data_IF_482614061613
#
_entry.id   IF_482614061613
#
_cell.length_a   1.000
_cell.length_b   1.000
_cell.length_c   1.000
_cell.angle_alpha   90.00
_cell.angle_beta   90.00
_cell.angle_gamma   90.00
#
_symmetry.space_group_name_H-M   'P 1'
#
loop_
_entity.id
_entity.type
_entity.pdbx_description
1 polymer ?
#
# COMPACT_ATOMS: atom_id res chain seq x y z
N UNK A 1 48.07 6.50 -3.57
CA UNK A 1 47.42 5.39 -3.52
C UNK A 1 46.13 5.80 -2.46
N UNK A 2 44.61 6.01 -3.54
CA UNK A 2 44.19 5.17 -4.70
C UNK A 2 43.10 5.63 -5.00
N UNK A 3 43.29 5.57 -6.34
CA UNK A 3 42.26 5.92 -7.21
C UNK A 3 41.48 4.88 -7.77
N UNK A 4 40.80 4.01 -6.99
CA UNK A 4 40.34 3.21 -6.88
C UNK A 4 38.71 3.42 -6.57
N UNK A 5 37.57 3.13 -7.67
CA UNK A 5 36.25 3.24 -7.05
C UNK A 5 35.11 4.36 -7.63
N UNK A 6 35.70 4.66 -9.04
CA UNK A 6 34.91 5.62 -10.05
C UNK A 6 33.77 4.35 -10.56
N UNK A 7 33.82 2.98 -10.87
CA UNK A 7 32.74 1.80 -11.40
C UNK A 7 32.44 1.41 -10.14
N UNK A 8 32.34 1.73 -9.00
CA UNK A 8 31.87 0.68 -7.40
C UNK A 8 30.99 1.71 -6.92
N UNK A 9 30.82 2.63 -7.15
CA UNK A 9 29.93 3.91 -6.49
C UNK A 9 28.57 3.46 -7.13
N UNK A 10 28.02 3.00 -8.45
CA UNK A 10 26.88 2.98 -8.66
C UNK A 10 26.14 1.65 -8.48
N UNK A 11 24.79 1.64 -8.27
CA UNK A 11 23.65 0.24 -8.12
C UNK A 11 23.94 -0.54 -9.09
N UNK A 12 24.07 -1.37 -9.01
CA UNK A 12 24.24 -2.97 -9.98
C UNK A 12 22.80 -3.81 -10.52
N UNK A 13 21.77 -2.93 -9.28
CA UNK A 13 20.67 -3.86 -9.57
C UNK A 13 19.63 -2.86 -10.44
N UNK A 14 20.18 -1.58 -11.32
CA UNK A 14 19.28 -0.92 -12.49
C UNK A 14 18.11 -0.23 -11.94
N UNK A 15 18.37 -0.12 -10.32
CA UNK A 15 18.11 1.58 -9.81
C UNK A 15 18.10 3.09 -10.31
N UNK A 16 17.30 3.67 -11.02
CA UNK A 16 17.61 4.77 -11.61
C UNK A 16 16.88 6.03 -10.48
N UNK A 17 17.42 7.12 -10.61
CA UNK A 17 16.84 8.57 -10.14
C UNK A 17 15.49 8.78 -11.10
N UNK A 18 14.57 10.15 -10.86
CA UNK A 18 13.64 10.09 -11.00
C UNK A 18 13.50 10.72 -12.61
N UNK A 19 15.25 11.31 -12.88
CA UNK A 19 15.44 11.62 -14.39
C UNK A 19 15.76 10.52 -14.86
N UNK A 20 15.59 9.15 -15.14
CA UNK A 20 16.54 7.99 -15.24
C UNK A 20 17.60 7.61 -15.13
N UNK A 21 18.57 8.63 -14.84
CA UNK A 21 20.10 8.41 -14.61
C UNK A 21 20.56 7.35 -13.70
N UNK A 22 21.11 6.33 -13.57
CA UNK A 22 21.95 5.49 -12.66
C UNK A 22 22.20 6.51 -11.15
N UNK A 23 22.30 5.65 -10.27
CA UNK A 23 22.39 5.69 -8.86
C UNK A 23 23.18 5.49 -8.67
N UNK A 24 23.98 6.40 -7.99
CA UNK A 24 25.22 6.38 -6.90
C UNK A 24 24.77 5.66 -5.44
N UNK A 25 25.28 5.16 -5.10
CA UNK A 25 24.82 4.44 -3.72
C UNK A 25 25.52 5.35 -2.64
N UNK A 26 25.97 6.23 -2.29
CA UNK A 26 26.67 6.62 -1.72
C UNK A 26 25.61 8.11 -1.32
N UNK A 27 25.00 8.43 -2.20
CA UNK A 27 24.21 9.51 -2.63
C UNK A 27 22.58 9.61 -2.14
N UNK A 28 22.04 8.24 -2.19
CA UNK A 28 20.98 7.85 -2.47
C UNK A 28 20.25 6.16 -1.65
N UNK A 29 19.24 6.70 -1.33
CA UNK A 29 19.06 4.84 -0.77
C UNK A 29 19.20 4.68 0.54
N UNK A 30 19.10 3.64 0.93
CA UNK A 30 19.78 3.41 2.29
C UNK A 30 18.50 3.70 3.51
N UNK A 31 19.25 3.77 4.68
CA UNK A 31 18.10 4.26 5.84
C UNK A 31 17.52 5.46 5.95
N UNK A 32 18.34 6.76 5.42
CA UNK A 32 17.45 7.79 5.43
C UNK A 32 16.49 7.67 4.29
N UNK A 33 16.26 7.02 2.90
CA UNK A 33 15.32 7.11 2.14
C UNK A 33 13.94 6.24 3.28
N UNK A 34 14.76 4.98 3.97
CA UNK A 34 13.20 4.24 4.35
C UNK A 34 13.02 4.71 5.79
N UNK A 35 13.64 5.49 6.33
CA UNK A 35 13.33 6.40 7.69
C UNK A 35 11.70 6.92 7.20
N UNK A 36 11.79 7.91 5.64
CA UNK A 36 10.67 8.78 5.30
C UNK A 36 9.22 7.09 5.18
N UNK A 37 9.72 6.01 4.35
CA UNK A 37 8.78 5.12 4.30
C UNK A 37 8.40 4.65 5.91
N UNK A 38 8.71 4.41 6.31
CA UNK A 38 8.62 3.92 8.04
C UNK A 38 7.71 4.94 8.34
N UNK A 39 7.73 6.03 8.25
CA UNK A 39 7.15 7.45 9.14
C UNK A 39 5.98 6.77 8.23
N UNK A 40 5.31 6.90 7.43
CA UNK A 40 4.47 6.79 6.28
C UNK A 40 3.59 5.36 6.80
N UNK A 41 4.47 4.50 6.82
CA UNK A 41 3.49 3.53 7.09
C UNK A 41 3.10 3.37 8.55
N UNK A 42 3.41 3.98 9.44
CA UNK A 42 3.36 3.75 11.55
C UNK A 42 1.71 4.60 10.68
N UNK A 43 1.60 6.13 10.25
CA UNK A 43 0.85 6.94 9.80
C UNK A 43 -0.31 5.97 9.10
N UNK A 44 0.15 5.69 8.46
CA UNK A 44 -1.11 5.03 7.35
C UNK A 44 -1.73 3.61 8.44
N UNK A 45 -0.91 3.16 9.08
CA UNK A 45 -1.40 1.83 9.78
C UNK A 45 -2.11 2.26 11.08
N UNK A 46 -2.02 3.18 11.45
CA UNK A 46 -2.76 4.15 12.58
C UNK A 46 -3.77 4.43 12.15
N UNK A 47 -4.27 4.45 10.53
CA UNK A 47 -5.08 5.53 9.99
C UNK A 47 -6.66 4.43 9.66
N UNK A 48 -5.68 2.84 9.45
CA UNK A 48 -6.67 1.91 8.65
C UNK A 48 -7.14 1.58 9.88
N UNK A 49 -6.26 1.15 11.04
CA UNK A 49 -6.58 0.02 12.10
C UNK A 49 -7.77 1.36 12.76
N UNK A 50 -7.30 2.30 13.07
CA UNK A 50 -8.57 3.44 13.79
C UNK A 50 -9.97 3.68 12.61
N UNK A 51 -9.91 3.40 11.33
CA UNK A 51 -10.94 2.91 11.05
C UNK A 51 -11.80 1.73 11.41
N UNK A 52 -10.81 0.71 11.04
CA UNK A 52 -11.86 -0.83 10.68
C UNK A 52 -12.27 -1.35 12.21
N UNK A 53 -11.31 -0.67 13.49
CA UNK A 53 -11.58 -1.22 14.78
C UNK A 53 -13.24 -0.89 15.39
N UNK A 54 -12.98 0.70 15.25
CA UNK A 54 -14.64 1.23 15.51
C UNK A 54 -15.81 1.56 14.50
N UNK A 55 -15.00 1.13 13.16
CA UNK A 55 -16.48 1.37 12.27
C UNK A 55 -17.57 1.14 12.33
N UNK A 56 -17.87 -0.29 12.82
CA UNK A 56 -19.36 -1.13 13.78
C UNK A 56 -19.66 -0.55 14.52
N UNK A 57 -19.25 0.40 15.58
CA UNK A 57 -20.02 1.22 16.33
C UNK A 57 -20.18 2.29 16.24
N UNK A 58 -19.51 2.83 15.15
CA UNK A 58 -19.88 3.76 14.29
C UNK A 58 -21.05 4.09 13.83
N UNK A 59 -21.19 2.63 12.95
CA UNK A 59 -22.46 2.07 11.97
C UNK A 59 -23.76 2.26 12.66
N UNK A 60 -23.31 1.49 13.72
CA UNK A 60 -24.78 1.02 14.50
C UNK A 60 -25.14 2.19 15.66
N UNK A 61 -24.00 3.11 16.39
CA UNK A 61 -24.40 4.20 17.16
C UNK A 61 -24.69 5.29 16.76
N UNK A 62 -24.12 5.41 15.63
CA UNK A 62 -24.22 7.16 15.24
C UNK A 62 -25.19 6.91 13.57
N UNK A 63 -24.90 5.78 12.53
CA UNK A 63 -25.84 5.61 11.62
C UNK A 63 -27.01 4.78 11.57
N UNK A 64 -27.39 4.58 13.13
CA UNK A 64 -28.08 3.73 13.45
C UNK A 64 -28.83 2.58 12.59
N UNK A 65 -27.66 1.93 12.02
CA UNK A 65 -27.66 0.55 11.15
C UNK A 65 -27.75 -0.66 12.25
N UNK A 66 -28.69 -1.33 11.88
CA UNK A 66 -28.65 -2.67 12.68
C UNK A 66 -27.47 -3.27 12.87
N UNK A 67 -27.02 -4.02 13.98
CA UNK A 67 -25.86 -4.66 13.99
C UNK A 67 -25.33 -5.85 12.82
N UNK A 68 -26.35 -6.67 12.50
CA UNK A 68 -25.92 -7.74 11.17
C UNK A 68 -25.66 -6.74 10.15
N UNK A 69 -26.33 -5.91 9.71
CA UNK A 69 -26.09 -5.09 8.84
C UNK A 69 -25.06 -4.35 8.48
N UNK A 70 -24.70 -3.99 9.18
CA UNK A 70 -23.27 -3.22 10.12
C UNK A 70 -22.05 -3.89 9.88
N UNK A 71 -22.14 -5.28 10.69
CA UNK A 71 -21.04 -6.01 10.50
C UNK A 71 -20.54 -7.03 9.18
N UNK A 72 -21.85 -6.92 8.53
CA UNK A 72 -21.57 -7.43 6.95
C UNK A 72 -20.72 -5.92 6.32
N UNK A 73 -21.18 -4.88 6.26
CA UNK A 73 -20.65 -4.06 5.36
C UNK A 73 -19.51 -3.55 6.08
N UNK A 74 -18.72 -3.55 7.14
CA UNK A 74 -17.53 -3.79 7.54
C UNK A 74 -16.78 -4.24 7.29
N UNK A 75 -17.20 -5.65 7.08
CA UNK A 75 -17.16 -7.27 6.53
C UNK A 75 -16.39 -7.02 4.94
N UNK A 76 -17.06 -6.69 4.33
CA UNK A 76 -17.45 -6.57 2.77
C UNK A 76 -16.06 -5.35 2.55
N UNK A 77 -16.23 -3.86 3.23
CA UNK A 77 -15.21 -2.72 3.09
C UNK A 77 -13.91 -3.30 3.10
N UNK A 78 -13.67 -4.45 4.74
CA UNK A 78 -12.41 -4.97 5.12
C UNK A 78 -11.75 -5.72 3.70
N UNK A 79 -12.87 -6.50 3.28
CA UNK A 79 -12.63 -7.39 1.75
C UNK A 79 -12.14 -6.71 0.95
N UNK A 80 -12.82 -5.84 0.64
CA UNK A 80 -12.42 -4.94 -0.99
C UNK A 80 -11.15 -4.01 -0.53
N UNK A 81 -10.72 -4.07 0.50
CA UNK A 81 -9.29 -3.40 1.06
C UNK A 81 -8.18 -4.40 0.90
N UNK A 82 -8.55 -5.68 1.35
CA UNK A 82 -7.93 -6.49 1.26
C UNK A 82 -7.62 -7.18 -0.65
N UNK A 83 -8.97 -6.77 -1.58
CA UNK A 83 -8.75 -7.43 -2.69
C UNK A 83 -7.96 -6.28 -3.62
N UNK A 84 -8.42 -4.80 -3.27
CA UNK A 84 -7.75 -3.65 -3.96
C UNK A 84 -6.32 -3.18 -4.42
N UNK A 85 -5.38 -4.18 -3.44
CA UNK A 85 -3.64 -4.31 -3.73
C UNK A 85 -3.65 -5.05 -4.87
N UNK A 86 -4.59 -5.59 -5.46
CA UNK A 86 -4.01 -6.74 -6.80
C UNK A 86 -4.07 -5.91 -8.00
N UNK A 87 -4.81 -4.93 -7.61
CA UNK A 87 -5.22 -3.67 -9.14
C UNK A 87 -4.47 -2.83 -9.17
N UNK A 88 -4.17 -2.48 -7.61
CA UNK A 88 -3.02 -1.49 -7.56
C UNK A 88 -0.99 -2.42 -7.54
N UNK A 89 -1.32 -3.16 -7.64
CA UNK A 89 0.11 -3.90 -8.02
C UNK A 89 0.19 -4.16 -9.71
N UNK A 90 -0.72 -4.41 -9.84
CA UNK A 90 -1.04 -4.54 -11.71
C UNK A 90 -0.47 -3.25 -12.18
N UNK A 91 -1.35 -2.26 -11.74
CA UNK A 91 -1.44 -0.97 -12.62
C UNK A 91 0.31 -0.52 -12.38
N UNK A 92 0.92 -0.60 -11.11
CA UNK A 92 2.25 -0.03 -11.01
C UNK A 92 3.04 -0.84 -11.61
N UNK A 93 2.79 -2.17 -12.08
CA UNK A 93 4.16 -2.95 -12.61
C UNK A 93 3.88 -2.52 -14.18
N UNK A 94 2.75 -3.05 -14.34
CA UNK A 94 2.11 -2.58 -15.67
C UNK A 94 2.22 -0.99 -16.66
N UNK A 95 2.08 -0.65 -15.88
CA UNK A 95 2.16 1.45 -16.80
C UNK A 95 2.67 2.18 -15.79
N UNK A 96 2.60 2.54 -14.41
CA UNK A 96 2.77 3.70 -14.40
C UNK A 96 4.10 3.93 -13.19
N UNK A 97 4.83 2.24 -13.40
CA UNK A 97 5.94 2.52 -11.94
C UNK A 97 5.24 2.41 -10.64
N UNK A 98 5.80 1.78 -9.54
CA UNK A 98 5.39 1.61 -8.29
C UNK A 98 5.30 2.93 -7.35
N UNK A 99 6.54 4.07 -7.76
CA UNK A 99 6.55 5.23 -7.39
C UNK A 99 4.69 6.11 -7.57
N UNK A 100 5.10 6.28 -8.85
CA UNK A 100 3.75 7.28 -9.28
C UNK A 100 2.44 6.54 -8.58
N UNK A 101 2.22 5.24 -8.88
CA UNK A 101 1.56 4.92 -8.26
C UNK A 101 1.01 5.11 -6.94
N UNK A 102 1.87 4.92 -5.97
CA UNK A 102 2.10 4.98 -5.00
C UNK A 102 1.43 6.96 -4.37
N UNK A 103 2.12 7.40 -5.18
CA UNK A 103 2.16 8.90 -4.87
C UNK A 103 0.32 9.83 -5.19
N UNK A 104 -0.21 8.81 -6.18
CA UNK A 104 -1.48 8.77 -6.88
C UNK A 104 -2.51 8.13 -6.14
N UNK A 105 -2.02 6.76 -5.36
CA UNK A 105 -3.23 6.15 -4.36
C UNK A 105 -3.01 6.65 -3.03
N UNK A 106 -1.94 7.59 -2.99
CA UNK A 106 -1.59 8.18 -1.56
C UNK A 106 -2.74 9.26 -0.94
N UNK A 107 -2.51 10.38 -2.40
CA UNK A 107 -3.90 11.68 -2.57
C UNK A 107 -4.98 10.83 -2.59
N UNK A 108 -5.60 9.80 -3.05
CA UNK A 108 -7.05 9.16 -3.44
C UNK A 108 -7.18 8.75 -1.88
N UNK A 109 -6.25 8.04 -1.03
CA UNK A 109 -6.45 7.87 0.52
C UNK A 109 -6.58 9.35 1.03
N UNK A 110 -5.80 10.52 1.11
CA UNK A 110 -5.80 11.31 1.87
C UNK A 110 -7.42 12.07 1.49
N UNK A 111 -7.81 11.70 0.17
CA UNK A 111 -9.06 12.54 0.04
C UNK A 111 -10.28 11.56 0.23
N UNK A 112 -10.01 9.67 1.00
CA UNK A 112 -11.17 9.38 1.09
C UNK A 112 -11.08 9.57 2.78
N UNK A 113 -10.24 9.79 3.52
CA UNK A 113 -10.07 10.45 4.69
C UNK A 113 -10.44 11.46 5.24
N UNK A 114 -10.01 12.19 4.52
CA UNK A 114 -11.02 13.53 4.11
C UNK A 114 -12.28 13.41 4.03
N UNK A 115 -12.98 13.06 3.26
CA UNK A 115 -14.07 12.98 2.90
C UNK A 115 -14.89 12.32 4.38
N UNK A 116 -14.07 11.44 4.78
CA UNK A 116 -14.80 10.46 5.83
C UNK A 116 -14.88 11.20 7.18
N UNK A 117 -13.79 11.91 7.08
CA UNK A 117 -13.90 12.87 8.44
C UNK A 117 -14.75 14.26 8.60
N UNK A 118 -14.55 14.79 7.34
CA UNK A 118 -15.74 15.75 6.57
C UNK A 118 -17.36 15.39 7.09
N UNK A 119 -17.77 14.02 6.57
CA UNK A 119 -18.73 13.48 6.87
C UNK A 119 -19.35 13.33 7.98
N UNK A 120 -18.44 12.88 8.76
CA UNK A 120 -18.39 12.83 10.58
C UNK A 120 -18.72 14.09 10.87
N UNK A 121 -18.22 15.31 11.04
CA UNK A 121 -18.05 16.58 11.17
C UNK A 121 -18.90 17.15 10.91
N UNK A 122 -19.42 17.21 9.85
CA UNK A 122 -20.61 18.18 9.66
C UNK A 122 -22.34 17.85 9.97
N UNK A 123 -22.69 18.55 10.53
CA UNK A 123 -23.97 18.15 10.87
C UNK A 123 -25.02 17.79 10.13
N UNK A 124 -25.18 18.51 9.22
CA UNK A 124 -25.69 17.98 7.70
C UNK A 124 -25.59 16.69 7.24
N UNK A 125 -24.75 15.89 7.31
CA UNK A 125 -24.36 15.01 6.90
C UNK A 125 -23.78 13.72 7.89
N UNK A 126 -24.63 14.31 9.10
CA UNK A 126 -24.82 12.52 10.07
C UNK A 126 -26.62 13.09 10.19
N UNK A 127 -26.92 11.89 10.74
CA UNK A 127 -28.49 11.80 11.47
C UNK A 127 -28.70 12.60 12.87
N UNK A 128 -29.34 13.37 12.97
CA UNK A 128 -29.50 14.00 14.95
C UNK A 128 -28.99 13.15 15.59
N UNK A 129 -28.98 13.64 16.72
CA UNK A 129 -28.47 12.67 17.39
C UNK A 129 -29.93 11.82 18.30
N UNK A 130 -29.99 10.93 18.89
CA UNK A 130 -31.06 9.82 19.09
C UNK A 130 -30.70 10.05 20.96
N UNK A 131 -31.58 10.52 21.33
CA UNK A 131 -31.63 10.54 22.91
C UNK A 131 -31.89 9.28 23.18
N UNK A 132 -31.40 8.51 24.40
CA UNK A 132 -32.48 7.27 24.68
C UNK A 132 -33.49 7.02 25.26
N UNK A 133 -34.30 7.83 25.06
CA UNK A 133 -35.91 8.33 25.75
C UNK A 133 -36.52 7.57 24.46
N UNK A 134 -36.31 7.67 23.44
CA UNK A 134 -37.06 7.62 21.90
C UNK A 134 -36.18 7.06 21.16
N UNK A 135 -36.02 5.25 21.52
CA UNK A 135 -35.50 4.22 20.82
C UNK A 135 -36.48 3.51 19.36
N UNK A 136 -37.60 4.10 19.83
CA UNK A 136 -38.36 3.64 18.75
C UNK A 136 -38.28 4.54 17.57
N UNK A 137 -38.48 6.10 17.48
CA UNK A 137 -38.56 6.53 16.86
C UNK A 137 -37.18 7.03 15.98
N UNK A 138 -36.13 7.16 16.54
CA UNK A 138 -34.95 7.48 15.60
C UNK A 138 -34.44 7.24 14.40
N UNK A 139 -34.61 8.30 13.50
CA UNK A 139 -34.28 8.92 12.30
C UNK A 139 -32.95 7.70 11.80
N UNK A 140 -33.14 7.49 11.06
CA UNK A 140 -32.15 6.54 10.40
C UNK A 140 -31.58 7.34 9.37
N UNK A 141 -30.05 7.09 8.76
CA UNK A 141 -29.42 8.01 7.84
C UNK A 141 -30.00 8.11 7.18
N UNK A 142 -30.09 9.23 5.94
CA UNK A 142 -30.54 9.49 4.91
C UNK A 142 -29.43 8.82 4.04
N UNK A 143 -30.35 8.75 2.53
CA UNK A 143 -29.56 8.05 1.45
C UNK A 143 -28.31 8.84 1.21
N UNK A 144 -28.34 9.87 1.31
CA UNK A 144 -27.36 11.12 0.89
C UNK A 144 -26.22 11.01 1.97
N UNK A 145 -26.61 10.68 3.29
CA UNK A 145 -25.34 10.78 4.15
C UNK A 145 -24.81 9.30 4.49
N UNK A 146 -25.63 8.50 3.93
CA UNK A 146 -24.68 6.73 4.01
C UNK A 146 -24.00 7.01 2.39
N UNK A 147 -24.46 7.33 1.12
CA UNK A 147 -23.81 7.62 0.37
C UNK A 147 -22.35 8.29 0.18
N UNK A 148 -22.80 9.46 0.91
CA UNK A 148 -21.24 10.27 0.91
C UNK A 148 -20.40 9.49 2.22
N UNK A 149 -20.96 8.70 3.20
CA UNK A 149 -20.27 7.46 4.07
C UNK A 149 -19.64 6.71 3.14
N UNK A 150 -20.20 5.98 2.67
CA UNK A 150 -20.12 4.37 1.78
C UNK A 150 -18.59 4.93 0.44
N UNK A 151 -19.44 6.18 0.23
CA UNK A 151 -18.55 6.66 -1.39
C UNK A 151 -17.08 7.08 -0.43
N UNK A 152 -16.98 7.37 0.46
CA UNK A 152 -15.58 7.85 1.19
C UNK A 152 -14.74 6.73 1.67
N UNK A 153 -15.53 5.44 2.16
CA UNK A 153 -14.71 4.32 2.78
C UNK A 153 -14.72 3.57 1.85
N UNK A 154 -14.79 3.74 0.21
CA UNK A 154 -14.78 2.67 -0.87
C UNK A 154 -13.70 3.52 -1.56
N UNK A 155 -13.70 4.94 -1.29
CA UNK A 155 -12.69 5.92 -2.07
C UNK A 155 -11.60 5.20 -1.43
N UNK A 156 -11.33 5.55 0.19
CA UNK A 156 -10.49 4.96 1.01
C UNK A 156 -9.60 3.68 0.84
N UNK A 157 -10.84 2.71 0.55
CA UNK A 157 -10.04 1.64 0.19
C UNK A 157 -9.46 1.61 -0.84
N UNK A 158 -9.82 2.03 -2.08
CA UNK A 158 -9.15 2.14 -3.59
C UNK A 158 -7.57 2.83 -3.25
N UNK A 159 -7.56 4.16 -2.32
CA UNK A 159 -6.41 4.42 -2.12
C UNK A 159 -5.36 3.36 -0.81
N UNK A 160 -6.01 2.87 -0.30
CA UNK A 160 -5.30 1.65 0.31
C UNK A 160 -4.83 0.21 -0.39
N UNK A 161 -5.44 0.27 -1.39
CA UNK A 161 -5.11 -0.55 -2.72
C UNK A 161 -3.87 -0.37 -3.44
N UNK A 162 -3.25 0.66 -3.78
CA UNK A 162 -2.29 1.68 -4.45
C UNK A 162 -1.61 1.71 -3.60
N UNK A 163 -1.36 2.10 -2.06
CA UNK A 163 -0.46 2.03 -1.27
C UNK A 163 0.45 1.32 -0.83
N UNK A 164 -0.59 0.20 -0.48
CA UNK A 164 0.10 -0.49 0.77
C UNK A 164 0.77 -1.68 0.14
N UNK A 165 0.29 -2.81 -1.32
CA UNK A 165 1.94 -3.50 -2.38
C UNK A 165 2.50 -2.80 -2.32
N UNK A 166 2.84 -1.14 -2.37
CA UNK A 166 3.90 -0.27 -3.38
C UNK A 166 5.08 -0.14 -2.20
N UNK A 167 4.55 0.28 -0.90
CA UNK A 167 5.41 1.24 0.11
C UNK A 167 6.34 0.32 0.14
N UNK A 168 5.85 -1.47 0.39
CA UNK A 168 6.92 -2.49 1.38
C UNK A 168 8.08 -2.55 0.12
N UNK A 169 7.68 -2.38 -1.08
CA UNK A 169 8.53 -2.82 -1.98
C UNK A 169 9.71 -1.48 -2.46
N UNK A 170 9.01 -0.62 -2.35
CA UNK A 170 9.51 0.95 -2.63
C UNK A 170 11.12 0.73 -1.36
N UNK A 171 10.41 0.44 -0.09
CA UNK A 171 11.52 0.44 0.99
C UNK A 171 12.56 -0.78 0.44
N UNK A 172 12.08 -1.58 -0.01
CA UNK A 172 13.40 -2.61 -0.23
C UNK A 172 13.70 -1.98 -1.31
N UNK A 173 13.34 -1.51 -2.60
CA UNK A 173 14.06 -0.83 -3.55
C UNK A 173 15.50 0.07 -3.08
N UNK A 174 15.49 -0.18 -1.81
CA UNK A 174 16.04 1.72 -1.24
C UNK A 174 17.85 0.45 -0.92
N UNK A 175 17.87 -0.45 -0.88
CA UNK A 175 19.21 -1.29 -0.82
C UNK A 175 19.70 -2.15 -1.78
N UNK A 176 20.81 -2.44 -2.17
CA UNK A 176 21.15 -3.04 -3.54
C UNK A 176 21.45 -4.56 -2.66
N UNK A 177 20.91 -5.20 -3.62
CA UNK A 177 20.77 -6.65 -3.37
C UNK A 177 22.55 -6.95 -3.30
N UNK A 178 22.91 -6.65 -4.20
CA UNK A 178 24.30 -7.31 -4.79
C UNK A 178 25.60 -6.81 -3.81
N UNK A 179 25.48 -5.97 -2.75
CA UNK A 179 26.19 -5.53 -1.36
C UNK A 179 26.00 -6.17 -0.47
N UNK A 180 26.94 -7.10 -0.11
CA UNK A 180 26.55 -7.57 1.40
C UNK A 180 26.22 -6.52 2.07
N UNK A 181 26.67 -5.51 2.65
CA UNK A 181 26.23 -5.03 3.58
C UNK A 181 24.85 -3.55 3.26
N UNK A 182 24.39 -3.71 2.59
CA UNK A 182 23.43 -3.02 2.02
C UNK A 182 22.07 -4.69 2.21
N UNK A 183 22.55 -5.43 1.96
CA UNK A 183 22.05 -6.75 1.87
C UNK A 183 21.45 -7.41 3.80
N UNK A 184 22.31 -6.72 4.70
CA UNK A 184 22.17 -6.88 5.86
C UNK A 184 20.96 -6.10 6.57
N UNK A 185 21.57 -4.70 6.20
CA UNK A 185 20.45 -4.05 6.11
C UNK A 185 19.04 -3.53 5.67
N UNK A 186 18.53 -4.14 4.57
CA UNK A 186 17.45 -4.64 4.21
C UNK A 186 16.91 -5.98 5.03
N UNK A 187 17.38 -6.67 5.58
CA UNK A 187 16.79 -7.62 6.56
C UNK A 187 16.27 -6.83 8.05
N UNK A 188 17.38 -5.97 8.80
CA UNK A 188 17.06 -5.17 9.95
C UNK A 188 15.89 -4.12 9.50
N UNK A 189 15.75 -3.50 7.91
CA UNK A 189 14.57 -2.28 7.29
C UNK A 189 13.31 -2.96 7.67
N UNK A 190 13.07 -4.49 7.27
CA UNK A 190 11.68 -5.74 7.31
C UNK A 190 11.72 -5.50 8.69
N UNK A 191 12.45 -5.77 9.95
CA UNK A 191 12.57 -5.97 11.19
C UNK A 191 11.79 -4.41 11.89
N UNK A 192 12.53 -3.04 11.72
CA UNK A 192 11.89 -2.15 11.65
C UNK A 192 10.26 -1.81 11.23
N UNK A 193 10.45 -1.88 10.31
CA UNK A 193 9.12 -1.75 9.30
C UNK A 193 8.01 -2.92 9.99
N UNK A 194 7.99 -3.88 10.22
CA UNK A 194 7.25 -4.51 11.21
C UNK A 194 7.08 -4.31 12.61
N UNK A 195 7.52 -3.65 13.12
CA UNK A 195 7.93 -2.82 14.45
C UNK A 195 7.10 -2.06 14.37
N UNK A 196 6.95 -1.01 13.34
CA UNK A 196 6.18 0.23 12.97
C UNK A 196 5.20 0.10 12.71
N UNK A 197 4.64 -1.31 12.08
CA UNK A 197 3.27 -1.64 11.89
C UNK A 197 2.61 -1.65 13.52
N UNK A 198 2.84 -3.16 14.30
CA UNK A 198 2.53 -3.42 15.54
C UNK A 198 2.45 -1.77 16.45
N UNK A 199 3.31 -0.80 16.41
CA UNK A 199 3.43 0.05 17.18
C UNK A 199 2.16 1.11 16.91
N UNK A 200 2.22 1.07 15.56
CA UNK A 200 1.06 2.02 14.75
C UNK A 200 -0.77 1.46 15.10
N UNK A 201 -0.92 -0.49 15.09
CA UNK A 201 -1.71 -0.59 15.30
C UNK A 201 -1.94 -0.55 17.02
N UNK A 202 -1.35 -0.48 17.79
CA UNK A 202 -1.33 -0.61 19.13
C UNK A 202 -2.19 0.60 19.70
N UNK A 203 -1.36 2.10 18.64
CA UNK A 203 -1.64 3.04 18.84
C UNK A 203 -3.06 3.54 18.46
N UNK A 204 -3.47 3.04 17.66
CA UNK A 204 -4.51 2.53 17.23
C UNK A 204 -6.08 2.71 18.18
N UNK A 205 -5.51 0.94 18.23
CA UNK A 205 -6.45 0.23 18.91
C UNK A 205 -6.66 0.63 20.64
N UNK A 206 -5.70 1.54 21.50
CA UNK A 206 -6.04 1.89 22.27
C UNK A 206 -6.13 3.34 22.50
N UNK A 207 -5.33 4.44 21.93
CA UNK A 207 -5.49 5.99 21.99
C UNK A 207 -6.43 6.36 21.07
N UNK A 208 -6.95 6.10 19.81
CA UNK A 208 -7.19 6.43 19.19
C UNK A 208 -8.53 6.21 19.11
N UNK A 209 -9.03 4.61 19.43
CA UNK A 209 -10.41 4.20 19.64
C UNK A 209 -11.09 5.09 21.16
N UNK A 210 -9.58 4.98 22.05
CA UNK A 210 -10.37 6.18 23.32
C UNK A 210 -10.96 7.63 22.76
N UNK A 211 -10.17 7.97 21.79
CA UNK A 211 -10.73 9.35 21.48
C UNK A 211 -11.68 9.31 20.77
N UNK A 212 -12.43 8.36 19.66
CA UNK A 212 -12.97 8.33 19.17
C UNK A 212 -14.69 7.74 19.81
N UNK A 213 -14.47 7.11 21.22
CA UNK A 213 -15.90 6.99 21.76
C UNK A 213 -16.00 7.69 23.25
N UNK A 214 -14.81 8.28 23.69
CA UNK A 214 -14.92 9.26 24.61
C UNK A 214 -15.08 10.59 24.49
N UNK A 215 -14.39 11.60 23.35
CA UNK A 215 -14.21 12.71 22.93
C UNK A 215 -14.57 13.59 21.66
N UNK A 216 -15.09 11.95 20.68
CA UNK A 216 -15.81 12.13 19.60
C UNK A 216 -15.04 11.79 18.16
N UNK A 217 -15.75 11.39 17.25
CA UNK A 217 -15.49 10.86 15.76
C UNK A 217 -15.07 12.16 14.81
N UNK A 218 -15.58 13.64 15.33
CA UNK A 218 -14.80 14.04 14.49
C UNK A 218 -12.84 14.16 14.51
N UNK A 219 -12.91 14.28 16.29
CA UNK A 219 -11.45 14.03 16.38
C UNK A 219 -10.79 12.99 16.07
N UNK A 220 -11.45 12.12 15.90
CA UNK A 220 -11.05 10.72 16.15
C UNK A 220 -10.66 10.19 14.73
N UNK A 221 -11.64 11.13 14.09
CA UNK A 221 -10.91 10.75 12.09
C UNK A 221 -10.27 11.79 11.47
N UNK A 222 -10.00 13.26 12.87
CA UNK A 222 -9.37 14.00 12.01
C UNK A 222 -7.40 14.11 12.31
N UNK A 223 -7.60 13.32 13.71
CA UNK A 223 -6.24 13.15 13.84
C UNK A 223 -5.20 12.24 12.91
N UNK A 224 -5.79 11.15 12.18
CA UNK A 224 -5.19 10.24 11.53
C UNK A 224 -5.48 10.64 10.27
N UNK A 225 -6.07 11.87 9.99
CA UNK A 225 -6.05 12.61 8.37
C UNK A 225 -5.07 12.78 8.32
N UNK A 226 -5.11 14.48 9.72
CA UNK A 226 -3.86 14.99 9.38
C UNK A 226 -2.73 13.92 9.74
N UNK A 227 -2.31 13.32 10.54
CA UNK A 227 -0.85 12.91 10.44
C UNK A 227 -0.83 11.97 9.37
N UNK A 228 -1.77 11.25 8.75
CA UNK A 228 -1.79 10.97 6.82
C UNK A 228 -1.47 12.29 5.98
N UNK A 229 -1.70 13.40 6.28
CA UNK A 229 -1.61 13.90 5.20
C UNK A 229 -0.15 14.64 6.04
N UNK A 230 0.42 14.97 6.94
CA UNK A 230 2.00 15.16 7.16
C UNK A 230 2.72 13.78 6.62
N UNK A 231 2.38 12.44 6.84
CA UNK A 231 3.27 11.73 6.38
C UNK A 231 3.57 11.17 4.94
N UNK A 232 2.41 11.73 4.00
CA UNK A 232 2.61 12.17 2.63
C UNK A 232 3.39 13.13 2.26
N UNK A 233 3.67 14.17 3.19
CA UNK A 233 4.23 15.51 2.61
C UNK A 233 5.91 15.06 2.97
N UNK A 234 5.83 14.10 4.34
CA UNK A 234 7.56 13.82 4.25
C UNK A 234 7.78 12.63 3.27
N UNK A 235 6.70 11.90 2.75
CA UNK A 235 7.18 10.80 1.89
C UNK A 235 7.74 11.64 0.53
N UNK A 236 6.83 12.77 0.22
CA UNK A 236 6.95 13.40 -0.69
C UNK A 236 8.43 13.90 -0.82
N UNK A 237 8.51 14.62 0.59
CA UNK A 237 9.96 15.45 0.56
C UNK A 237 11.05 14.75 1.07
N UNK A 238 11.28 13.17 0.75
CA UNK A 238 12.22 11.87 0.56
C UNK A 238 12.40 11.71 -0.83
N UNK A 239 11.56 12.04 -1.57
CA UNK A 239 11.70 11.39 -2.87
C UNK A 239 13.01 11.74 -3.84
N UNK A 240 14.01 12.86 -3.37
CA UNK A 240 15.13 13.04 -3.91
C UNK A 240 15.86 12.07 -3.68
N UNK A 241 15.92 11.25 -2.13
CA UNK A 241 16.94 10.36 -1.51
C UNK A 241 16.00 8.79 -1.81
N UNK A 242 15.50 8.91 -2.95
CA UNK A 242 14.73 7.72 -3.37
C UNK A 242 15.50 6.79 -4.34
N UNK A 243 15.53 5.82 -4.47
CA UNK A 243 15.97 4.81 -5.25
C UNK A 243 15.25 4.38 -6.16
N UNK A 244 14.68 4.09 -7.57
CA UNK A 244 13.51 4.00 -8.09
C UNK A 244 13.80 2.23 -9.48
N UNK A 245 12.92 1.33 -8.80
CA UNK A 245 13.03 0.71 -10.03
C UNK A 245 12.40 0.97 -11.12
N UNK A 246 12.66 0.70 -12.42
CA UNK A 246 11.75 1.01 -13.94
C UNK A 246 10.65 -0.20 -14.03
N UNK A 247 9.46 -0.30 -14.06
CA UNK A 247 8.66 -1.08 -14.68
C UNK A 247 8.78 -2.19 -15.42
N UNK A 248 8.81 -3.60 -14.33
CA UNK A 248 9.75 -4.86 -14.98
C UNK A 248 8.25 -5.54 -15.90
N UNK A 249 7.20 -5.01 -16.33
CA UNK A 249 6.03 -5.34 -17.02
C UNK A 249 5.29 -6.31 -15.14
N UNK A 250 3.99 -6.77 -15.62
CA UNK A 250 3.11 -7.18 -15.03
C UNK A 250 3.25 -8.60 -14.70
N UNK A 251 3.56 -9.55 -13.92
CA UNK A 251 3.98 -10.94 -13.97
C UNK A 251 1.49 -11.51 -14.13
N UNK A 252 1.42 -10.78 -13.94
CA UNK A 252 -0.34 -11.23 -14.25
C UNK A 252 -0.21 -11.28 -15.70
N UNK A 253 0.11 -10.41 -16.44
CA UNK A 253 0.09 -10.78 -18.11
C UNK A 253 1.08 -11.85 -18.47
N UNK A 254 2.32 -12.12 -17.39
CA UNK A 254 2.94 -13.80 -18.05
C UNK A 254 1.98 -14.13 -18.09
N UNK A 255 1.45 -14.93 -16.29
CA UNK A 255 0.53 -16.12 -15.90
C UNK A 255 -0.75 -16.55 -17.35
N UNK A 256 -1.37 -14.87 -17.50
CA UNK A 256 -2.21 -14.97 -18.29
C UNK A 256 -1.82 -15.70 -19.66
N UNK A 257 -1.21 -14.95 -19.98
CA UNK A 257 -0.28 -15.27 -21.65
C UNK A 257 0.02 -17.10 -21.32
N UNK A 258 0.92 -18.01 -20.37
CA UNK A 258 0.69 -19.11 -19.99
C UNK A 258 -0.77 -19.68 -20.15
N UNK A 259 -1.23 -19.50 -19.12
CA UNK A 259 -3.14 -19.92 -18.99
C UNK A 259 -3.49 -20.59 -20.63
N UNK A 260 -3.80 -19.05 -21.36
CA UNK A 260 -4.41 -18.74 -22.70
C UNK A 260 -3.56 -19.87 -23.96
N UNK A 261 -2.51 -19.75 -23.83
CA UNK A 261 -1.45 -20.41 -24.33
C UNK A 261 -1.41 -22.28 -24.11
N UNK A 262 -2.04 -22.58 -22.73
CA UNK A 262 -2.02 -23.51 -22.42
C UNK A 262 -3.11 -24.34 -22.73
N UNK A 263 -4.46 -23.20 -22.92
CA UNK A 263 -5.87 -24.07 -23.13
C UNK A 263 -6.20 -23.65 -24.39
N UNK A 264 -5.42 -23.37 -25.21
CA UNK A 264 -5.56 -23.25 -26.73
C UNK A 264 -4.65 -24.39 -27.25
N UNK A 265 -3.39 -24.94 -26.64
CA UNK A 265 -2.67 -26.18 -26.73
C UNK A 265 -3.22 -27.41 -25.92
N UNK A 266 -4.58 -27.19 -25.66
CA UNK A 266 -4.98 -28.62 -24.84
C UNK A 266 -4.79 -29.93 -25.27
N UNK A 267 -5.20 -29.74 -26.60
CA UNK A 267 -5.05 -30.88 -27.73
C UNK A 267 -3.97 -31.62 -28.39
N UNK A 268 -2.87 -30.45 -28.29
CA UNK A 268 -1.91 -30.85 -28.55
C UNK A 268 -1.00 -31.68 -28.02
N UNK A 269 -0.66 -33.14 -28.52
CA UNK A 269 0.23 -34.25 -27.58
C UNK A 269 1.83 -33.53 -27.62
N UNK A 270 1.83 -33.96 -26.33
CA UNK A 270 2.47 -33.45 -25.20
C UNK A 270 4.32 -34.14 -26.03
N UNK A 271 5.45 -33.12 -26.76
CA UNK A 271 6.77 -33.78 -27.37
C UNK A 271 7.74 -34.61 -26.55
N UNK A 272 8.01 -35.31 -26.68
CA UNK A 272 8.83 -36.82 -25.90
C UNK A 272 10.18 -36.42 -25.45
N UNK A 273 10.72 -35.18 -26.21
CA UNK A 273 11.92 -34.71 -26.12
C UNK A 273 11.75 -33.39 -24.88
N UNK A 274 12.10 -33.25 -23.94
CA UNK A 274 12.43 -31.95 -22.64
C UNK A 274 12.89 -30.89 -23.66
N UNK A 275 13.79 -31.19 -24.62
CA UNK A 275 14.07 -30.00 -25.28
C UNK A 275 13.14 -28.88 -26.59
N UNK A 276 11.93 -29.62 -26.69
CA UNK A 276 11.39 -29.10 -27.78
C UNK A 276 10.68 -28.05 -26.77
N UNK A 277 10.49 -28.68 -25.55
CA UNK A 277 9.87 -27.55 -24.34
C UNK A 277 10.13 -25.79 -24.72
N UNK A 278 9.26 -24.75 -24.51
CA UNK A 278 10.25 -23.63 -24.73
C UNK A 278 10.57 -22.86 -23.38
N UNK A 279 11.97 -23.25 -23.16
CA UNK A 279 12.82 -22.43 -22.37
C UNK A 279 13.37 -21.68 -22.96
N UNK A 280 13.09 -20.20 -22.44
CA UNK A 280 14.10 -18.95 -23.40
C UNK A 280 15.67 -19.58 -23.04
N UNK A 281 16.54 -18.98 -23.94
CA UNK A 281 17.92 -18.94 -23.51
C UNK A 281 18.39 -18.37 -22.23
N UNK A 282 18.62 -19.08 -21.31
CA UNK A 282 19.85 -18.37 -20.19
C UNK A 282 20.33 -17.20 -20.35
N UNK A 283 20.66 -16.32 -21.33
CA UNK A 283 21.19 -15.46 -22.43
C UNK A 283 20.50 -14.24 -21.85
N UNK A 284 19.29 -15.33 -22.61
CA UNK A 284 17.74 -14.06 -22.70
C UNK A 284 17.33 -13.39 -21.63
N UNK A 285 17.23 -14.49 -20.69
CA UNK A 285 16.93 -13.64 -19.17
C UNK A 285 17.71 -12.89 -18.69
N UNK A 286 19.27 -12.97 -18.63
CA UNK A 286 20.31 -11.78 -18.20
C UNK A 286 20.48 -10.80 -19.22
N UNK A 287 19.93 -10.61 -20.41
CA UNK A 287 19.70 -9.35 -21.67
C UNK A 287 18.75 -8.76 -20.85
N UNK A 288 17.47 -9.58 -20.52
CA UNK A 288 16.30 -8.47 -19.66
C UNK A 288 16.46 -8.07 -18.67
N UNK A 289 17.40 -8.42 -17.68
CA UNK A 289 17.79 -7.83 -16.36
C UNK A 289 16.35 -8.14 -15.14
N UNK A 290 16.08 -9.43 -15.66
CA UNK A 290 14.54 -9.79 -14.45
C UNK A 290 15.27 -10.57 -13.64
N UNK A 291 15.97 -11.70 -14.11
CA UNK A 291 16.56 -12.41 -12.91
C UNK A 291 17.95 -12.65 -13.30
N UNK A 292 19.45 -12.43 -12.28
CA UNK A 292 20.13 -13.21 -12.72
C UNK A 292 20.29 -14.40 -11.45
N UNK A 293 20.98 -15.84 -11.67
CA UNK A 293 21.08 -16.78 -11.26
C UNK A 293 21.35 -17.00 -9.51
N UNK A 294 20.66 -17.50 -9.25
CA UNK A 294 21.25 -18.37 -7.92
C UNK A 294 22.35 -19.05 -8.12
N UNK A 295 23.52 -19.48 -8.49
CA UNK A 295 24.81 -21.04 -9.21
C UNK A 295 24.00 -22.12 -8.22
N UNK A 296 23.69 -22.99 -9.16
CA UNK A 296 23.17 -24.11 -8.36
C UNK A 296 24.78 -24.75 -8.32
N UNK A 297 25.39 -24.78 -6.99
CA UNK A 297 26.35 -25.60 -6.39
C UNK A 297 26.26 -27.06 -6.75
N UNK A 298 27.32 -27.56 -7.39
CA UNK A 298 27.18 -29.02 -7.82
C UNK A 298 26.54 -30.02 -6.29
#
# INVERSE_FOLDING_TARGET
MGVENGVNDYTQDGTVDLKGNPVRRSKRGGWTACSFVVVYEVFERMAYYGISTNLVIYLTKKLHQGTVTSSNNVTNWVGTVWMTPVLGAYIADAYLGRYLTFVIASAIYLAGMSLLTVAVSVPGLKPPRCVATDMADCKKASTLQLAVFFGALYTLAVGTGGTKPNISTIGADQFDDFDPKEKGHKLSFFNWWMFSIFFGTLFANTILVYIQDNVGWTLGYGLPTAGLAISIVIFLAGTPFYRHRVPSGSPFTRMAKVIIAALRKWKTPVPTDPKELYELDLEEYAKKGSLELIPHQP
#
